data_IF_180529557260
#
_entry.id   IF_180529557260
#
_cell.length_a   1.000
_cell.length_b   1.000
_cell.length_c   1.000
_cell.angle_alpha   90.00
_cell.angle_beta   90.00
_cell.angle_gamma   90.00
#
_symmetry.space_group_name_H-M   'P 1'
#
loop_
_entity.id
_entity.type
_entity.pdbx_description
1 polymer ?
#
# COMPACT_ATOMS: atom_id res chain seq x y z
N UNK A 1 -13.61 -6.96 61.76
CA UNK A 1 -12.73 -8.10 61.18
C UNK A 1 -13.18 -8.80 60.11
N UNK A 2 -14.35 -9.77 60.65
CA UNK A 2 -15.46 -10.65 59.16
C UNK A 2 -15.83 -9.63 58.59
N UNK A 3 -17.15 -8.97 59.74
CA UNK A 3 -17.84 -8.41 58.60
C UNK A 3 -17.56 -6.98 58.37
N UNK A 4 -16.17 -6.63 58.24
CA UNK A 4 -15.50 -5.54 57.53
C UNK A 4 -15.21 -6.04 55.56
N UNK A 5 -15.08 -7.34 56.04
CA UNK A 5 -14.42 -7.82 55.02
C UNK A 5 -15.77 -8.63 53.83
N UNK A 6 -16.85 -8.69 54.41
CA UNK A 6 -17.84 -9.02 53.81
C UNK A 6 -18.23 -7.76 53.30
N UNK A 7 -18.63 -6.44 54.37
CA UNK A 7 -18.87 -5.50 53.73
C UNK A 7 -17.99 -4.81 52.08
N UNK A 8 -16.84 -4.87 52.51
CA UNK A 8 -15.88 -4.71 51.21
C UNK A 8 -16.26 -5.67 49.69
N UNK A 9 -16.73 -6.93 50.43
CA UNK A 9 -16.87 -7.65 48.77
C UNK A 9 -17.79 -7.48 48.66
N UNK A 10 -19.54 -7.09 49.36
CA UNK A 10 -20.64 -6.37 48.86
C UNK A 10 -20.60 -5.30 47.92
N UNK A 11 -19.45 -4.29 48.59
CA UNK A 11 -19.42 -2.63 47.71
C UNK A 11 -18.67 -3.25 46.49
N UNK A 12 -17.45 -3.94 46.65
CA UNK A 12 -16.86 -4.56 44.99
C UNK A 12 -17.66 -5.02 44.30
N UNK A 13 -18.55 -5.80 44.42
CA UNK A 13 -19.70 -6.78 43.77
C UNK A 13 -20.66 -4.83 43.05
N UNK A 14 -21.40 -4.82 44.23
CA UNK A 14 -21.88 -3.62 43.73
C UNK A 14 -21.33 -2.47 43.01
N UNK A 15 -19.92 -2.40 42.90
CA UNK A 15 -18.92 -1.58 41.93
C UNK A 15 -19.14 -2.11 40.63
N UNK A 16 -18.64 -3.20 41.00
CA UNK A 16 -19.06 -4.25 39.46
C UNK A 16 -19.73 -4.06 38.38
N UNK A 17 -21.34 -4.41 39.29
CA UNK A 17 -22.29 -4.26 38.61
C UNK A 17 -22.26 -2.51 38.23
N UNK A 18 -22.11 -1.47 38.95
CA UNK A 18 -22.36 -0.49 38.22
C UNK A 18 -21.45 -0.60 37.03
N UNK A 19 -20.57 -0.63 36.91
CA UNK A 19 -19.29 -0.32 35.96
C UNK A 19 -19.74 -1.51 34.77
N UNK A 20 -20.41 -2.01 34.83
CA UNK A 20 -21.19 -3.22 33.85
C UNK A 20 -22.47 -2.33 33.24
N UNK A 21 -22.79 -1.85 33.90
CA UNK A 21 -23.98 -0.58 33.45
C UNK A 21 -23.45 0.39 32.62
N UNK A 22 -21.84 1.16 32.97
CA UNK A 22 -21.36 1.93 32.37
C UNK A 22 -21.93 2.16 30.90
N UNK A 23 -21.96 2.91 29.55
CA UNK A 23 -20.78 2.80 28.46
C UNK A 23 -20.01 2.68 28.15
N UNK A 24 -19.33 1.91 27.65
CA UNK A 24 -17.92 1.54 27.33
C UNK A 24 -16.96 2.61 27.51
N UNK A 25 -15.99 2.36 28.31
CA UNK A 25 -15.63 3.75 29.04
C UNK A 25 -14.20 3.90 28.04
N UNK A 26 -14.27 3.43 26.91
CA UNK A 26 -13.33 3.89 25.86
C UNK A 26 -14.37 4.57 24.45
N UNK A 27 -13.46 5.22 23.52
CA UNK A 27 -14.28 6.01 22.65
C UNK A 27 -15.05 4.54 21.48
N UNK A 28 -16.18 3.99 21.92
CA UNK A 28 -17.27 3.89 20.77
C UNK A 28 -17.34 4.66 20.03
N UNK A 29 -16.47 4.01 18.64
CA UNK A 29 -16.37 4.44 17.09
C UNK A 29 -18.29 4.53 17.19
N UNK A 30 -18.56 5.74 16.79
CA UNK A 30 -19.97 5.83 16.36
C UNK A 30 -19.51 5.04 15.12
N UNK A 31 -21.27 4.52 14.47
CA UNK A 31 -20.99 3.36 13.47
C UNK A 31 -20.95 4.48 11.98
N UNK A 32 -21.25 5.55 12.02
CA UNK A 32 -20.13 6.98 10.83
C UNK A 32 -18.53 6.72 10.94
N UNK A 33 -18.33 6.72 12.29
CA UNK A 33 -16.56 7.02 12.21
C UNK A 33 -16.07 4.91 11.57
N UNK A 34 -16.54 4.36 12.11
CA UNK A 34 -16.45 3.28 11.21
C UNK A 34 -16.48 2.93 10.57
N UNK A 35 -17.44 2.69 9.45
CA UNK A 35 -17.78 3.00 8.26
C UNK A 35 -17.14 4.00 7.11
N UNK A 36 -16.48 4.99 7.50
CA UNK A 36 -15.29 6.07 7.09
C UNK A 36 -14.40 5.37 7.24
N UNK A 37 -14.03 4.88 8.37
CA UNK A 37 -12.11 3.77 8.05
C UNK A 37 -12.68 3.06 7.31
N UNK A 38 -13.68 2.31 7.61
CA UNK A 38 -13.86 1.17 6.61
C UNK A 38 -13.44 1.52 5.10
N UNK A 39 -14.30 2.39 4.67
CA UNK A 39 -14.53 3.28 3.54
C UNK A 39 -13.04 3.63 2.96
N UNK A 40 -12.67 4.45 3.53
CA UNK A 40 -11.42 4.76 3.58
C UNK A 40 -9.90 3.55 3.26
N UNK A 41 -10.66 3.00 4.24
CA UNK A 41 -8.99 1.47 4.15
C UNK A 41 -9.77 0.59 2.08
N UNK A 42 -10.39 0.55 2.01
CA UNK A 42 -11.03 -0.10 1.09
C UNK A 42 -10.66 0.47 -0.36
N UNK A 43 -10.44 1.74 0.04
CA UNK A 43 -10.75 3.00 -0.91
C UNK A 43 -8.47 2.76 -1.21
N UNK A 44 -7.72 2.68 -0.19
CA UNK A 44 -6.62 3.12 -0.39
C UNK A 44 -6.71 1.69 -0.79
N UNK A 45 -6.87 0.52 -0.62
CA UNK A 45 -6.23 -0.68 -0.76
C UNK A 45 -6.43 -0.62 -2.57
N UNK A 46 -7.86 -0.53 -2.88
CA UNK A 46 -7.94 -0.03 -4.37
C UNK A 46 -7.18 0.75 -5.32
N UNK A 47 -6.82 1.63 -4.86
CA UNK A 47 -5.35 2.63 -5.44
C UNK A 47 -4.30 1.92 -5.45
N UNK A 48 -3.85 1.02 -4.64
CA UNK A 48 -2.86 0.44 -4.03
C UNK A 48 -2.72 -0.69 -5.40
N UNK A 49 -4.13 -1.74 -5.65
CA UNK A 49 -4.20 -2.20 -6.35
C UNK A 49 -4.10 -1.96 -7.54
N UNK A 50 -4.38 -0.91 -8.18
CA UNK A 50 -4.51 0.01 -9.69
C UNK A 50 -2.60 0.22 -9.99
N UNK A 51 -2.16 0.38 -8.72
CA UNK A 51 -0.75 0.50 -9.24
C UNK A 51 -0.08 -0.53 -9.55
N UNK A 52 -0.41 -1.53 -8.74
CA UNK A 52 0.05 -2.59 -9.03
C UNK A 52 -0.34 -3.62 -10.30
N UNK A 53 -1.45 -3.40 -10.51
CA UNK A 53 -1.70 -4.07 -12.44
C UNK A 53 -1.37 -3.09 -12.77
N UNK A 54 -0.36 -1.83 -12.43
CA UNK A 54 0.09 -0.99 -13.94
C UNK A 54 1.80 -1.24 -13.44
N UNK A 55 2.20 -1.29 -12.03
CA UNK A 55 3.49 -2.28 -12.52
C UNK A 55 3.64 -3.32 -13.40
N UNK A 56 2.29 -4.87 -12.93
CA UNK A 56 2.84 -5.60 -13.69
C UNK A 56 2.69 -5.70 -15.69
N UNK A 57 1.47 -4.64 -15.79
CA UNK A 57 1.39 -4.00 -17.08
C UNK A 57 2.93 -3.78 -17.64
N UNK A 58 3.56 -2.77 -16.55
CA UNK A 58 4.78 -2.12 -16.65
C UNK A 58 5.65 -3.25 -17.45
N UNK A 59 5.91 -4.27 -16.59
CA UNK A 59 6.43 -5.34 -16.48
C UNK A 59 6.33 -6.20 -17.79
N UNK A 60 5.40 -6.32 -18.15
CA UNK A 60 4.75 -7.04 -19.45
C UNK A 60 5.26 -6.39 -20.52
N UNK A 61 5.27 -4.86 -20.63
CA UNK A 61 5.85 -4.16 -21.43
C UNK A 61 7.26 -3.98 -21.87
N UNK A 62 7.88 -3.77 -20.65
CA UNK A 62 9.21 -3.68 -20.60
C UNK A 62 9.97 -5.03 -21.58
N UNK A 63 9.47 -6.53 -20.63
CA UNK A 63 9.42 -7.98 -21.31
C UNK A 63 8.96 -7.97 -22.63
N UNK A 64 8.06 -7.31 -23.33
CA UNK A 64 7.62 -6.99 -24.83
C UNK A 64 9.11 -6.12 -25.61
N UNK A 65 9.58 -5.65 -24.80
CA UNK A 65 10.76 -4.20 -25.69
C UNK A 65 12.07 -5.02 -25.79
N UNK A 66 12.17 -4.42 -26.91
CA UNK A 66 13.95 -5.09 -27.54
C UNK A 66 14.51 -4.95 -26.32
N UNK A 67 15.41 -5.51 -26.07
CA UNK A 67 16.88 -5.45 -25.26
C UNK A 67 17.59 -4.24 -25.71
N UNK A 68 18.45 -3.91 -26.98
CA UNK A 68 18.94 -3.17 -27.47
C UNK A 68 18.66 -1.55 -27.60
N UNK A 69 17.12 -1.54 -27.18
CA UNK A 69 16.98 -0.39 -26.61
C UNK A 69 16.85 -0.02 -25.52
N UNK A 70 16.76 -0.78 -24.66
CA UNK A 70 17.66 -0.49 -22.98
C UNK A 70 18.93 0.36 -22.83
N UNK A 71 20.37 -0.80 -23.48
CA UNK A 71 21.10 -0.43 -23.80
C UNK A 71 21.53 1.06 -24.56
N UNK A 72 21.15 0.94 -25.35
CA UNK A 72 21.12 2.21 -26.04
C UNK A 72 20.50 3.67 -25.72
N UNK A 73 19.34 3.23 -24.97
CA UNK A 73 19.13 5.11 -23.94
C UNK A 73 19.38 4.94 -22.98
N UNK A 74 20.97 3.83 -22.47
CA UNK A 74 21.98 4.08 -21.55
C UNK A 74 21.29 3.54 -20.17
N UNK A 75 20.05 2.97 -20.00
CA UNK A 75 19.31 2.47 -18.66
C UNK A 75 19.70 1.58 -18.75
N UNK A 76 19.72 0.84 -17.10
CA UNK A 76 19.68 -0.22 -16.60
C UNK A 76 18.88 -1.34 -17.43
N UNK A 77 19.56 -2.55 -17.47
CA UNK A 77 19.25 -3.81 -18.63
C UNK A 77 18.00 -4.08 -18.34
N UNK A 78 17.10 -4.69 -19.19
CA UNK A 78 15.79 -5.25 -19.69
C UNK A 78 15.48 -5.88 -18.38
N UNK A 79 16.18 -6.81 -18.08
CA UNK A 79 15.56 -7.80 -16.81
C UNK A 79 15.81 -7.13 -15.46
N UNK A 80 16.67 -5.97 -15.68
CA UNK A 80 16.22 -5.22 -14.41
C UNK A 80 14.95 -4.62 -13.81
N UNK A 81 14.91 -4.18 -15.26
CA UNK A 81 13.15 -3.54 -15.08
C UNK A 81 12.40 -4.30 -14.77
N UNK A 82 12.28 -5.65 -15.67
CA UNK A 82 11.10 -6.17 -15.66
C UNK A 82 11.26 -7.03 -14.13
N UNK A 83 12.24 -7.29 -13.62
CA UNK A 83 12.79 -7.87 -12.43
C UNK A 83 11.92 -6.63 -11.06
N UNK A 84 12.17 -4.94 -10.97
CA UNK A 84 12.25 -4.43 -10.41
C UNK A 84 10.58 -4.21 -10.60
N UNK A 85 9.68 -4.01 -11.96
CA UNK A 85 8.27 -3.71 -11.76
C UNK A 85 7.40 -4.87 -11.02
N UNK A 86 7.80 -6.61 -11.33
CA UNK A 86 7.42 -7.47 -11.14
C UNK A 86 7.55 -7.28 -9.28
N UNK A 87 8.76 -7.19 -8.85
CA UNK A 87 8.61 -7.17 -7.69
C UNK A 87 7.29 -5.71 -6.45
N UNK A 88 7.97 -4.87 -7.23
CA UNK A 88 7.17 -3.64 -6.85
C UNK A 88 5.62 -3.67 -6.95
N UNK A 89 4.72 -4.56 -8.53
CA UNK A 89 3.84 -4.98 -7.95
C UNK A 89 3.34 -6.25 -7.36
N UNK A 90 4.20 -6.70 -6.76
CA UNK A 90 4.03 -7.73 -5.68
C UNK A 90 3.86 -6.96 -4.54
N UNK A 91 5.02 -6.04 -4.29
CA UNK A 91 5.05 -5.34 -3.26
C UNK A 91 4.03 -4.09 -2.76
N UNK A 92 3.54 -3.62 -3.66
CA UNK A 92 2.41 -2.34 -3.53
C UNK A 92 1.27 -2.56 -2.96
N UNK A 93 0.65 -4.17 -3.04
CA UNK A 93 -0.88 -4.31 -2.18
C UNK A 93 -0.23 -4.90 -0.65
N UNK A 94 1.47 -5.14 -0.39
CA UNK A 94 1.33 -5.33 1.17
C UNK A 94 1.27 -4.53 2.24
N UNK A 95 0.64 -4.58 3.70
CA UNK A 95 0.57 -3.57 4.33
C UNK A 95 1.82 -3.82 5.03
N UNK A 96 2.98 -3.45 4.43
CA UNK A 96 4.53 -3.42 4.88
C UNK A 96 5.08 -1.50 5.11
N UNK A 97 5.37 -0.91 6.34
CA UNK A 97 5.83 -0.05 6.19
C UNK A 97 6.34 0.73 5.21
N UNK A 98 6.61 1.50 4.25
CA UNK A 98 7.99 2.36 3.39
C UNK A 98 7.41 1.93 2.17
N UNK A 99 7.95 0.59 2.12
CA UNK A 99 7.98 -0.27 0.88
C UNK A 99 7.18 -0.27 -0.57
N UNK A 100 5.94 0.17 -0.12
CA UNK A 100 5.18 0.02 -1.24
C UNK A 100 4.87 1.28 -1.67
N UNK A 101 5.38 2.27 -1.09
CA UNK A 101 5.97 3.84 -1.31
C UNK A 101 7.03 3.86 -2.79
N UNK A 102 8.21 2.96 -2.19
CA UNK A 102 9.02 2.73 -2.95
C UNK A 102 8.50 1.98 -4.27
N UNK A 103 7.88 0.44 -4.26
CA UNK A 103 7.06 0.46 -5.31
C UNK A 103 6.53 1.08 -5.88
N UNK A 104 5.63 1.92 -5.78
CA UNK A 104 5.05 3.27 -6.82
C UNK A 104 5.67 4.01 -7.17
N UNK A 105 7.16 4.38 -6.72
CA UNK A 105 8.30 5.30 -7.55
C UNK A 105 8.43 4.53 -8.71
N UNK A 106 8.85 3.47 -8.20
CA UNK A 106 9.64 2.58 -9.24
C UNK A 106 8.90 2.14 -10.93
N UNK A 107 7.71 2.04 -10.76
CA UNK A 107 6.58 2.35 -11.28
C UNK A 107 6.21 3.32 -11.90
N UNK A 108 5.93 4.37 -11.12
CA UNK A 108 6.10 6.01 -11.61
C UNK A 108 6.86 6.11 -12.62
N UNK A 109 8.13 5.89 -12.08
CA UNK A 109 9.96 5.86 -13.03
C UNK A 109 9.41 5.38 -14.39
N UNK A 110 9.06 4.00 -14.64
CA UNK A 110 8.82 3.23 -15.71
C UNK A 110 7.48 3.98 -16.97
N UNK A 111 6.66 4.18 -16.63
CA UNK A 111 5.27 4.70 -17.14
C UNK A 111 5.92 5.86 -17.38
N UNK A 112 6.58 6.73 -17.15
CA UNK A 112 6.48 8.47 -17.11
C UNK A 112 7.91 8.78 -17.56
N UNK A 113 9.07 8.14 -17.28
CA UNK A 113 10.69 8.46 -17.87
C UNK A 113 10.73 7.56 -18.82
N UNK A 114 11.30 6.63 -18.64
CA UNK A 114 11.86 5.41 -19.40
C UNK A 114 10.78 4.50 -20.36
N UNK A 115 9.64 4.72 -20.35
CA UNK A 115 8.92 4.11 -21.47
C UNK A 115 8.81 4.81 -22.71
N UNK A 116 8.50 6.31 -22.23
CA UNK A 116 8.24 7.25 -23.06
C UNK A 116 9.54 7.21 -24.12
N UNK A 117 10.94 7.36 -23.04
CA UNK A 117 12.58 7.27 -23.75
C UNK A 117 12.35 6.53 -24.68
N UNK A 118 12.10 4.66 -24.03
CA UNK A 118 12.44 3.54 -25.10
C UNK A 118 11.55 3.96 -26.32
N UNK A 119 10.16 4.43 -26.10
CA UNK A 119 9.72 4.13 -27.59
C UNK A 119 9.89 5.70 -28.46
N UNK A 120 10.26 6.85 -27.92
CA UNK A 120 10.83 7.73 -29.08
C UNK A 120 11.95 6.86 -29.79
N UNK A 121 13.37 6.72 -28.93
CA UNK A 121 14.53 5.67 -28.84
C UNK A 121 14.04 4.79 -30.55
N UNK A 122 13.20 3.61 -30.31
CA UNK A 122 12.50 2.88 -30.96
C UNK A 122 11.82 3.24 -32.03
N UNK A 123 11.38 4.83 -32.21
CA UNK A 123 10.65 5.63 -33.57
C UNK A 123 11.60 6.55 -34.12
N UNK A 124 12.99 6.22 -33.80
CA UNK A 124 13.63 7.34 -34.25
C UNK A 124 13.50 8.62 -33.93
N UNK A 125 12.75 9.37 -32.50
CA UNK A 125 12.22 10.72 -32.69
C UNK A 125 13.59 11.36 -31.59
N UNK A 126 14.24 10.00 -31.67
CA UNK A 126 15.57 10.53 -30.17
C UNK A 126 16.43 11.67 -31.16
N UNK A 127 15.86 13.16 -30.39
CA UNK A 127 16.75 13.75 -31.44
C UNK A 127 18.23 13.92 -30.68
N UNK A 128 19.23 13.99 -31.10
CA UNK A 128 20.88 14.65 -30.74
C UNK A 128 21.06 16.03 -30.74
N UNK A 129 20.43 17.38 -30.45
CA UNK A 129 21.10 18.55 -30.48
C UNK A 129 22.08 18.60 -29.17
#
# INVERSE_FOLDING_TARGET
MIVDVLSQANFAAEQTQHLAQLPPSGPSLEPWQSNLLYGLFWLQQGLYSLVAIAGLAGAISAAMTRDDAFDADSRQSKMVWVAMLAASAFIVPMPIPILPWVGMVVIGIYWFDVRPSLKALINGEYRWD
#
